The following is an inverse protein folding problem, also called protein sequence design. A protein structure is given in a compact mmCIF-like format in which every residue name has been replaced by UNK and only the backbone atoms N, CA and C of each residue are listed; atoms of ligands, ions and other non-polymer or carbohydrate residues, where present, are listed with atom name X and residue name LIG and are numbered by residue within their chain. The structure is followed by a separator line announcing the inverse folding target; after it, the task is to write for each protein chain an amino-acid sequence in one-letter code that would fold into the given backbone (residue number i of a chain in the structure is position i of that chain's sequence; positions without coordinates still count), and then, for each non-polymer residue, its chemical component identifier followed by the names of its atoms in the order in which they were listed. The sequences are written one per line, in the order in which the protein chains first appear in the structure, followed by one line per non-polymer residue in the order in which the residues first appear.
data_IF_644971551783
#
_entry.id   IF_644971551783
#
_cell.length_a   1.000
_cell.length_b   1.000
_cell.length_c   1.000
_cell.angle_alpha   90.00
_cell.angle_beta   90.00
_cell.angle_gamma   90.00
#
_symmetry.space_group_name_H-M   'P 1'
#
loop_
_entity.id
_entity.type
_entity.pdbx_description
1 polymer ?
#
# COMPACT_ATOMS: atom_id res chain seq x y z
N UNK A 1 25.39 7.91 -29.43
CA UNK A 1 25.29 7.94 -27.53
C UNK A 1 24.06 7.29 -26.70
N UNK A 2 24.10 5.99 -27.31
CA UNK A 2 22.82 5.41 -26.45
C UNK A 2 23.25 4.10 -26.22
N UNK A 3 24.29 4.30 -24.78
CA UNK A 3 24.80 3.22 -24.38
C UNK A 3 25.32 3.40 -22.62
N UNK A 4 24.04 3.88 -21.40
CA UNK A 4 24.86 3.90 -20.19
C UNK A 4 24.00 3.60 -19.48
N UNK A 5 22.65 2.76 -19.64
CA UNK A 5 21.37 3.25 -18.56
C UNK A 5 21.31 1.27 -18.13
N UNK A 6 22.41 0.79 -18.73
CA UNK A 6 21.89 -0.97 -18.14
C UNK A 6 22.89 -1.68 -16.79
N UNK A 7 23.92 -1.23 -16.18
CA UNK A 7 24.11 -1.04 -15.02
C UNK A 7 24.55 -1.05 -13.83
N UNK A 8 23.55 0.02 -13.46
CA UNK A 8 22.92 0.26 -12.17
C UNK A 8 21.90 -0.05 -11.33
N UNK A 9 20.92 -1.30 -12.13
CA UNK A 9 20.05 -1.80 -11.12
C UNK A 9 21.05 -3.13 -10.82
N UNK A 10 22.21 -3.89 -10.95
CA UNK A 10 22.87 -4.49 -9.75
C UNK A 10 23.68 -4.65 -8.66
N UNK A 11 23.72 -3.15 -8.08
CA UNK A 11 24.71 -2.31 -7.81
C UNK A 11 23.92 -2.70 -5.87
N UNK A 12 23.10 -2.13 -6.34
CA UNK A 12 22.04 -1.76 -4.48
C UNK A 12 21.34 -3.00 -3.40
N UNK A 13 21.88 -3.68 -4.79
CA UNK A 13 21.22 -5.38 -3.86
C UNK A 13 22.34 -6.04 -2.57
N UNK A 14 23.71 -5.43 -2.75
CA UNK A 14 25.07 -6.09 -2.30
C UNK A 14 25.19 -5.63 -1.23
N UNK A 15 24.65 -4.47 -0.58
CA UNK A 15 24.72 -3.50 0.20
C UNK A 15 24.28 -4.05 1.84
N UNK A 16 23.41 -5.17 1.57
CA UNK A 16 22.46 -5.43 2.72
C UNK A 16 23.09 -6.06 4.05
N UNK A 17 24.33 -6.69 3.81
CA UNK A 17 24.46 -7.99 4.28
C UNK A 17 25.55 -7.90 5.42
N UNK A 18 26.42 -6.39 5.69
CA UNK A 18 27.44 -6.67 6.31
C UNK A 18 27.02 -5.13 7.43
N UNK A 19 26.41 -5.31 8.37
CA UNK A 19 26.48 -4.74 9.42
C UNK A 19 25.01 -4.78 10.50
N UNK A 20 25.29 -6.03 11.43
CA UNK A 20 24.52 -6.10 12.47
C UNK A 20 25.61 -6.04 13.33
N UNK A 21 25.26 -4.92 13.97
CA UNK A 21 25.78 -4.75 15.56
C UNK A 21 24.74 -4.67 16.42
N UNK A 22 24.41 -5.60 17.38
CA UNK A 22 23.62 -6.15 17.97
C UNK A 22 24.00 -4.89 19.51
N UNK A 23 22.45 -4.36 19.93
CA UNK A 23 22.20 -3.26 20.84
C UNK A 23 20.83 -4.02 21.80
N UNK A 24 21.40 -5.29 23.09
CA UNK A 24 19.68 -5.48 23.32
C UNK A 24 19.25 -4.63 24.26
N UNK A 25 17.92 -4.43 23.76
CA UNK A 25 17.06 -4.40 24.19
C UNK A 25 15.89 -5.01 25.07
N UNK A 26 15.95 -4.62 26.55
CA UNK A 26 15.20 -5.64 27.34
C UNK A 26 13.70 -5.09 27.09
N UNK A 27 12.87 -5.91 26.79
CA UNK A 27 11.35 -5.38 26.25
C UNK A 27 10.88 -6.50 27.96
N UNK A 28 10.35 -5.25 28.60
CA UNK A 28 9.02 -6.02 29.66
C UNK A 28 7.94 -6.06 29.06
N UNK A 29 7.41 -7.60 28.97
CA UNK A 29 6.27 -7.62 29.24
C UNK A 29 4.95 -6.94 28.19
N UNK A 30 5.37 -8.15 26.68
CA UNK A 30 3.92 -8.59 26.05
C UNK A 30 3.40 -10.04 26.31
N UNK A 31 2.18 -9.88 26.11
CA UNK A 31 1.32 -11.16 26.33
C UNK A 31 1.66 -12.20 25.25
N UNK A 32 1.63 -13.45 25.61
CA UNK A 32 1.81 -14.50 24.67
C UNK A 32 0.61 -14.86 23.78
N UNK A 33 0.71 -14.41 22.45
CA UNK A 33 -0.19 -15.47 21.82
C UNK A 33 -0.92 -16.89 21.64
N UNK A 34 -2.04 -17.27 22.42
CA UNK A 34 -2.34 -18.46 22.67
C UNK A 34 -2.00 -19.68 21.37
N UNK A 35 -1.49 -20.70 21.68
CA UNK A 35 -1.38 -21.88 20.52
C UNK A 35 -2.44 -22.45 20.01
N UNK A 36 -2.97 -22.20 18.89
CA UNK A 36 -3.40 -23.02 17.91
C UNK A 36 -2.66 -24.75 17.47
N UNK A 37 -3.07 -25.62 17.90
CA UNK A 37 -3.01 -26.74 17.92
C UNK A 37 -3.52 -27.02 16.16
N UNK A 38 -2.83 -26.97 15.22
CA UNK A 38 -2.91 -28.13 14.30
C UNK A 38 -1.83 -28.39 13.65
N UNK A 39 -1.47 -29.97 14.11
CA UNK A 39 -0.46 -30.40 13.65
C UNK A 39 -0.53 -30.88 12.59
N UNK A 40 0.06 -29.69 10.95
CA UNK A 40 0.47 -30.50 9.72
C UNK A 40 1.92 -31.11 9.80
N UNK A 41 2.42 -32.39 9.99
CA UNK A 41 3.66 -32.75 9.68
C UNK A 41 3.85 -31.96 8.17
N UNK A 42 4.59 -30.22 8.04
CA UNK A 42 5.36 -30.15 7.45
C UNK A 42 6.82 -30.40 7.17
N UNK A 43 7.10 -31.47 6.34
CA UNK A 43 8.71 -31.18 6.72
C UNK A 43 9.08 -29.89 6.03
N UNK A 44 10.08 -29.15 6.95
CA UNK A 44 10.42 -27.51 7.37
C UNK A 44 11.16 -27.59 6.03
N UNK A 45 10.76 -26.85 4.87
CA UNK A 45 11.64 -26.70 4.19
C UNK A 45 13.34 -25.88 4.62
N UNK A 46 14.50 -26.57 4.10
CA UNK A 46 15.51 -26.05 4.64
C UNK A 46 15.84 -24.90 3.22
N UNK A 47 16.63 -23.71 3.91
CA UNK A 47 16.64 -22.49 2.93
C UNK A 47 17.98 -23.14 1.84
N UNK A 48 18.56 -24.30 1.78
CA UNK A 48 19.19 -25.13 0.89
C UNK A 48 18.35 -25.93 -0.20
N UNK A 49 17.09 -26.10 0.03
CA UNK A 49 16.01 -26.83 -0.68
C UNK A 49 15.49 -25.63 -1.09
N UNK A 50 15.25 -24.40 -0.82
CA UNK A 50 14.60 -23.08 -1.55
C UNK A 50 15.57 -22.60 -2.48
N UNK A 51 16.89 -23.01 -2.03
CA UNK A 51 17.78 -22.43 -3.41
C UNK A 51 17.96 -23.33 -4.33
N UNK A 52 17.60 -24.63 -4.04
CA UNK A 52 17.64 -25.90 -5.15
C UNK A 52 16.54 -25.62 -6.24
N UNK A 53 15.31 -25.56 -5.26
CA UNK A 53 13.85 -25.43 -6.27
C UNK A 53 14.12 -24.21 -7.03
N UNK A 54 14.63 -23.09 -6.80
CA UNK A 54 14.88 -21.52 -7.31
C UNK A 54 16.14 -22.15 -8.52
N UNK A 55 17.07 -22.75 -8.43
CA UNK A 55 18.04 -23.26 -9.29
C UNK A 55 17.29 -23.81 -10.74
N UNK A 56 16.47 -24.64 -10.13
CA UNK A 56 15.72 -25.72 -10.71
C UNK A 56 14.58 -24.25 -11.49
N UNK A 57 13.94 -23.66 -11.00
CA UNK A 57 13.15 -23.37 -12.13
C UNK A 57 13.87 -22.45 -12.90
N UNK A 58 14.30 -21.41 -12.75
CA UNK A 58 15.40 -20.92 -13.58
C UNK A 58 15.37 -21.27 -14.31
N UNK A 59 15.97 -22.84 -14.63
CA UNK A 59 16.33 -23.49 -16.31
C UNK A 59 15.15 -23.95 -17.48
N UNK A 60 14.06 -23.51 -16.61
CA UNK A 60 12.53 -23.49 -17.32
C UNK A 60 12.10 -22.63 -17.46
N UNK A 61 12.84 -20.96 -17.37
CA UNK A 61 12.15 -19.71 -17.76
C UNK A 61 12.30 -19.67 -19.18
N UNK A 62 11.55 -18.96 -19.91
CA UNK A 62 11.39 -18.88 -21.32
C UNK A 62 12.59 -18.25 -22.04
N UNK A 63 12.96 -17.92 -23.04
CA UNK A 63 14.23 -16.99 -23.37
C UNK A 63 13.63 -15.69 -23.47
N UNK A 64 14.57 -14.47 -23.11
CA UNK A 64 14.10 -13.49 -22.85
C UNK A 64 13.58 -12.83 -21.70
N UNK A 65 13.20 -14.09 -20.94
CA UNK A 65 12.53 -13.67 -19.87
C UNK A 65 12.23 -12.42 -19.25
N UNK A 66 13.63 -11.70 -19.13
CA UNK A 66 14.51 -10.40 -18.18
C UNK A 66 13.68 -9.06 -18.71
N UNK A 67 13.07 -9.54 -20.43
CA UNK A 67 12.75 -8.18 -20.74
C UNK A 67 11.03 -8.10 -19.64
N UNK A 68 10.72 -9.10 -19.48
CA UNK A 68 9.20 -9.19 -18.81
C UNK A 68 9.36 -8.35 -17.59
N UNK A 69 10.55 -8.23 -16.40
CA UNK A 69 10.84 -7.46 -15.61
C UNK A 69 10.51 -5.67 -15.41
N UNK A 70 10.59 -4.90 -17.06
CA UNK A 70 9.74 -3.49 -17.25
C UNK A 70 8.72 -3.85 -18.02
N UNK A 71 8.15 -4.69 -18.55
CA UNK A 71 7.08 -4.84 -19.72
C UNK A 71 5.78 -4.51 -19.01
N UNK A 72 5.19 -3.83 -17.87
CA UNK A 72 3.91 -3.49 -17.83
C UNK A 72 3.59 -2.66 -18.94
N UNK A 73 2.18 -2.70 -19.71
CA UNK A 73 1.34 -1.85 -20.72
C UNK A 73 1.60 -0.16 -19.75
N UNK A 74 2.78 0.43 -21.03
CA UNK A 74 2.41 1.87 -20.71
C UNK A 74 1.07 2.57 -20.82
N UNK A 75 0.64 1.72 -21.58
CA UNK A 75 -0.95 2.25 -22.12
C UNK A 75 -2.04 2.23 -20.45
N UNK A 76 -1.69 1.06 -19.78
CA UNK A 76 -2.09 0.99 -18.40
C UNK A 76 -1.93 1.73 -17.98
N UNK A 77 -0.68 1.79 -17.12
CA UNK A 77 0.25 2.69 -16.35
C UNK A 77 -0.15 4.39 -16.43
N UNK A 78 -0.29 4.52 -17.86
CA UNK A 78 -1.52 6.15 -18.04
C UNK A 78 -2.59 6.29 -17.86
N UNK A 79 -3.48 5.12 -17.45
CA UNK A 79 -4.37 5.30 -16.89
C UNK A 79 -5.14 5.18 -15.39
N UNK A 80 -3.73 4.66 -14.82
CA UNK A 80 -3.93 4.41 -13.30
C UNK A 80 -3.40 5.21 -12.50
N UNK A 81 -3.56 5.54 -11.34
CA UNK A 81 -2.64 6.63 -10.15
C UNK A 81 -1.40 6.02 -10.19
N UNK A 82 -0.32 6.48 -10.55
CA UNK A 82 1.22 6.35 -10.28
C UNK A 82 1.73 5.89 -8.87
N UNK A 83 0.66 6.37 -7.70
CA UNK A 83 1.30 6.65 -6.28
C UNK A 83 1.22 5.40 -5.66
N UNK A 84 0.35 4.41 -6.21
CA UNK A 84 0.74 2.88 -5.40
C UNK A 84 1.83 2.15 -6.16
N UNK A 85 2.44 2.48 -7.31
CA UNK A 85 3.34 1.60 -7.80
C UNK A 85 4.61 1.57 -7.15
N UNK A 86 4.63 2.85 -6.87
CA UNK A 86 6.01 3.41 -6.01
C UNK A 86 5.97 3.22 -4.22
N UNK A 87 4.82 2.80 -3.20
CA UNK A 87 4.79 2.69 -2.51
C UNK A 87 6.17 1.08 -1.67
N UNK A 88 5.61 0.39 -2.59
CA UNK A 88 6.17 -1.38 -2.58
C UNK A 88 8.23 -0.79 -3.15
N UNK A 89 7.99 0.08 -4.36
CA UNK A 89 9.01 0.27 -4.38
C UNK A 89 10.11 0.97 -3.69
N UNK A 90 9.32 2.02 -2.99
CA UNK A 90 10.02 2.90 -2.39
C UNK A 90 10.24 2.02 -0.73
N UNK A 91 9.80 1.09 -0.38
CA UNK A 91 10.27 0.22 1.40
C UNK A 91 11.33 -0.23 0.46
N UNK A 92 11.72 -1.15 -0.52
CA UNK A 92 12.59 -2.03 -0.97
C UNK A 92 13.69 -0.82 -1.19
N UNK A 93 13.61 0.32 -1.52
CA UNK A 93 14.77 1.40 -1.54
C UNK A 93 15.08 2.65 -0.63
N UNK A 94 15.74 1.87 0.52
CA UNK A 94 16.18 3.14 1.56
C UNK A 94 17.41 3.45 1.21
N UNK A 95 17.39 4.93 0.23
CA UNK A 95 18.44 5.13 0.51
C UNK A 95 18.53 6.28 1.79
N UNK A 96 20.10 6.76 2.20
CA UNK A 96 19.86 7.37 3.44
C UNK A 96 20.26 9.03 2.83
N UNK A 97 18.62 9.74 3.22
CA UNK A 97 19.30 11.03 3.20
C UNK A 97 18.64 11.86 5.14
N UNK A 98 19.06 12.52 4.85
CA UNK A 98 18.71 13.82 6.20
C UNK A 98 17.69 13.22 7.19
N UNK A 99 16.93 12.61 6.48
CA UNK A 99 15.06 12.42 7.46
C UNK A 99 15.17 11.06 7.77
N UNK A 100 14.37 10.68 8.96
CA UNK A 100 14.51 9.65 10.09
C UNK A 100 13.31 8.67 8.97
N UNK A 101 13.19 7.97 8.36
CA UNK A 101 11.85 6.95 7.24
C UNK A 101 11.77 5.69 8.25
N UNK A 102 12.89 5.60 8.92
CA UNK A 102 13.43 4.27 9.78
C UNK A 102 11.82 3.84 10.75
N UNK A 103 10.97 4.04 10.61
CA UNK A 103 9.49 4.05 11.13
C UNK A 103 9.33 2.79 11.44
N UNK A 104 8.18 2.71 12.90
CA UNK A 104 8.03 1.45 13.13
C UNK A 104 7.40 -0.17 11.83
N UNK A 105 6.84 0.84 10.97
CA UNK A 105 5.97 0.17 9.80
C UNK A 105 7.32 -0.86 8.85
N UNK A 106 8.22 0.62 9.03
CA UNK A 106 9.05 -0.32 7.70
C UNK A 106 10.19 -1.07 8.55
N UNK A 107 10.09 -0.47 9.99
CA UNK A 107 11.16 -1.70 10.41
C UNK A 107 10.91 -2.91 10.63
N UNK A 108 9.20 -3.23 10.69
CA UNK A 108 8.57 -4.19 11.19
C UNK A 108 8.09 -4.97 9.07
N UNK A 109 8.19 -4.10 8.47
CA UNK A 109 8.21 -4.81 7.14
C UNK A 109 9.63 -5.95 6.47
N UNK A 110 10.24 -4.60 7.28
CA UNK A 110 11.96 -5.20 7.02
C UNK A 110 12.41 -6.60 7.80
N UNK A 111 11.67 -7.05 8.67
CA UNK A 111 11.74 -8.08 9.64
C UNK A 111 11.19 -8.98 8.93
N UNK A 112 9.56 -8.94 8.03
CA UNK A 112 8.90 -9.47 7.19
C UNK A 112 9.87 -10.14 5.77
N UNK A 113 10.65 -9.15 5.33
CA UNK A 113 11.56 -9.92 4.45
C UNK A 113 13.19 -10.38 5.09
N UNK A 114 13.05 -10.05 6.53
CA UNK A 114 14.69 -10.88 6.42
C UNK A 114 15.25 -11.55 6.45
N UNK A 115 14.56 -12.83 6.02
CA UNK A 115 14.70 -13.96 5.31
C UNK A 115 14.41 -14.07 3.69
N UNK A 116 14.37 -13.23 2.57
CA UNK A 116 14.11 -13.02 1.64
C UNK A 116 15.37 -13.18 0.76
N UNK A 117 16.01 -13.72 0.29
CA UNK A 117 17.15 -13.61 -0.64
C UNK A 117 16.64 -13.23 -2.07
N UNK A 118 18.16 -12.69 -2.52
CA UNK A 118 17.55 -12.02 -4.33
C UNK A 118 17.04 -13.21 -5.30
N UNK A 119 17.10 -14.10 -4.85
CA UNK A 119 16.19 -14.95 -5.93
C UNK A 119 14.78 -15.05 -5.65
N UNK A 120 14.57 -14.68 -4.32
CA UNK A 120 12.87 -15.00 -3.93
C UNK A 120 12.27 -13.18 -4.47
N UNK A 121 13.04 -12.18 -3.95
CA UNK A 121 12.55 -11.12 -4.81
C UNK A 121 12.77 -11.25 -6.09
N UNK A 122 13.66 -11.45 -7.03
CA UNK A 122 13.58 -11.72 -8.39
C UNK A 122 12.69 -12.57 -8.91
N UNK A 123 12.58 -13.77 -8.56
CA UNK A 123 11.03 -14.72 -8.89
C UNK A 123 9.59 -13.60 -8.84
N UNK A 124 9.22 -13.23 -7.24
CA UNK A 124 8.18 -12.11 -6.99
C UNK A 124 8.03 -11.00 -8.13
N UNK A 125 9.21 -10.52 -8.54
CA UNK A 125 9.45 -9.93 -9.46
C UNK A 125 8.93 -10.30 -10.99
N UNK A 126 9.84 -10.54 -11.36
CA UNK A 126 9.75 -11.35 -13.01
C UNK A 126 8.10 -12.02 -13.15
N UNK A 127 7.68 -12.62 -12.12
CA UNK A 127 6.46 -13.14 -12.34
C UNK A 127 5.07 -12.79 -11.85
N UNK A 128 5.56 -11.08 -11.77
CA UNK A 128 4.48 -10.13 -11.59
C UNK A 128 3.68 -10.61 -10.43
N UNK A 129 4.04 -11.49 -9.01
CA UNK A 129 3.25 -11.90 -8.06
C UNK A 129 2.91 -10.45 -7.30
N UNK A 130 4.30 -9.20 -7.49
CA UNK A 130 4.27 -7.94 -6.73
C UNK A 130 3.04 -6.80 -6.60
N UNK A 131 2.81 -7.27 -8.39
CA UNK A 131 1.64 -6.37 -8.96
C UNK A 131 0.48 -6.49 -8.96
N UNK A 132 -0.02 -8.36 -9.28
CA UNK A 132 -1.18 -8.77 -9.54
C UNK A 132 -2.30 -8.76 -7.92
N UNK A 133 -1.94 -8.43 -7.09
CA UNK A 133 -3.20 -8.35 -6.09
C UNK A 133 -3.62 -7.32 -6.75
N UNK A 134 -2.91 -6.00 -6.89
CA UNK A 134 -3.06 -4.68 -6.91
C UNK A 134 -3.72 -4.39 -8.08
N UNK A 135 -3.49 -4.77 -9.31
CA UNK A 135 -4.26 -4.45 -10.68
C UNK A 135 -5.84 -5.71 -10.70
N UNK A 136 -5.47 -6.68 -9.69
CA UNK A 136 -6.35 -7.25 -9.77
C UNK A 136 -7.71 -6.65 -9.24
N UNK A 137 -7.23 -6.53 -8.14
CA UNK A 137 -8.14 -5.25 -7.20
C UNK A 137 -9.05 -4.07 -7.91
N UNK A 138 -7.59 -3.50 -8.40
CA UNK A 138 -8.16 -2.52 -9.41
C UNK A 138 -9.26 -2.58 -10.24
N UNK A 139 -8.57 -3.75 -11.70
CA UNK A 139 -9.04 -3.03 -12.25
C UNK A 139 -10.54 -4.40 -12.58
N UNK A 140 -10.67 -5.36 -11.39
CA UNK A 140 -11.43 -6.53 -11.85
C UNK A 140 -12.66 -6.77 -10.38
N UNK A 141 -12.10 -6.13 -9.54
CA UNK A 141 -12.76 -6.23 -8.30
C UNK A 141 -14.03 -5.12 -8.27
N UNK A 142 -15.04 -5.22 -9.06
CA UNK A 142 -15.92 -3.75 -9.25
C UNK A 142 -17.10 -3.61 -8.10
N UNK A 143 -17.03 -4.61 -7.14
CA UNK A 143 -18.76 -4.87 -6.36
C UNK A 143 -18.01 -4.51 -4.81
N UNK A 144 -18.73 -3.65 -4.05
CA UNK A 144 -18.34 -3.93 -2.31
C UNK A 144 -19.27 -5.05 -2.06
N UNK A 145 -20.41 -5.99 -2.76
CA UNK A 145 -20.91 -7.21 -2.27
C UNK A 145 -20.13 -8.09 -2.11
N UNK A 146 -20.53 -8.79 -0.55
CA UNK A 146 -19.75 -9.90 -0.25
C UNK A 146 -18.04 -9.43 -0.04
N UNK A 147 -17.89 -8.67 -0.12
CA UNK A 147 -16.23 -8.53 0.25
C UNK A 147 -15.84 -8.23 1.65
N UNK A 148 -14.48 -9.12 2.29
CA UNK A 148 -14.51 -8.94 3.50
C UNK A 148 -13.04 -8.08 3.57
N UNK A 149 -12.35 -7.62 4.70
CA UNK A 149 -11.28 -6.66 4.96
C UNK A 149 -10.33 -7.03 5.62
N UNK A 150 -9.07 -7.54 5.65
CA UNK A 150 -8.09 -8.43 6.86
C UNK A 150 -8.51 -10.02 5.80
N UNK A 151 -7.09 -10.48 6.02
CA UNK A 151 -6.83 -11.97 5.64
C UNK A 151 -8.54 -13.18 6.06
N UNK A 152 -8.73 -12.42 7.51
CA UNK A 152 -9.78 -13.43 8.12
C UNK A 152 -11.26 -12.29 8.22
N UNK A 153 -11.43 -11.15 7.50
CA UNK A 153 -12.80 -10.47 7.28
C UNK A 153 -12.63 -9.60 8.42
N UNK A 154 -11.27 -9.53 9.39
CA UNK A 154 -11.41 -8.78 10.80
C UNK A 154 -11.63 -7.54 10.86
N UNK A 155 -11.62 -6.69 9.85
CA UNK A 155 -11.65 -5.12 9.95
C UNK A 155 -12.86 -4.46 8.94
N UNK A 156 -13.97 -5.60 8.64
CA UNK A 156 -14.81 -5.33 7.59
C UNK A 156 -16.07 -4.94 8.48
N UNK A 157 -16.47 -5.30 9.40
CA UNK A 157 -17.08 -4.19 9.84
C UNK A 157 -16.42 -2.61 10.55
N UNK A 158 -15.43 -2.61 10.31
CA UNK A 158 -15.21 -1.09 10.59
C UNK A 158 -14.77 -0.58 9.55
N UNK A 159 -14.53 -1.06 8.14
CA UNK A 159 -14.41 -0.14 7.29
C UNK A 159 -15.57 0.11 6.42
N UNK A 160 -16.53 -0.78 6.59
CA UNK A 160 -18.21 -1.70 6.27
C UNK A 160 -18.49 0.48 6.68
N UNK A 161 -18.69 0.26 8.65
CA UNK A 161 -19.26 1.66 8.97
C UNK A 161 -18.37 3.08 8.41
N UNK A 162 -17.27 3.04 8.30
CA UNK A 162 -16.43 4.47 8.32
C UNK A 162 -16.43 5.10 6.75
N UNK A 163 -16.68 4.18 5.65
CA UNK A 163 -17.19 4.32 4.48
C UNK A 163 -18.84 5.09 4.06
N UNK A 164 -19.25 4.37 5.06
CA UNK A 164 -21.00 5.29 5.54
C UNK A 164 -20.90 6.87 6.07
N UNK A 165 -20.11 6.69 7.21
CA UNK A 165 -19.70 7.95 7.54
C UNK A 165 -18.63 8.88 6.94
N UNK A 166 -18.25 8.27 6.24
CA UNK A 166 -17.47 9.21 5.35
C UNK A 166 -17.96 9.86 4.19
N UNK A 167 -18.80 9.26 3.34
CA UNK A 167 -20.00 9.76 2.28
C UNK A 167 -21.07 10.27 2.82
N UNK A 168 -21.24 10.70 4.28
CA UNK A 168 -22.04 11.81 4.61
C UNK A 168 -21.34 12.90 5.11
N UNK A 169 -20.21 13.11 5.61
CA UNK A 169 -19.24 13.62 5.81
C UNK A 169 -19.37 14.78 5.03
N UNK A 170 -18.50 14.34 3.72
CA UNK A 170 -18.35 15.56 3.00
C UNK A 170 -18.93 15.72 2.04
N UNK A 171 -19.01 16.94 1.26
CA UNK A 171 -20.05 17.15 0.55
C UNK A 171 -19.37 17.21 -0.93
N UNK A 172 -19.04 16.10 -1.39
CA UNK A 172 -18.81 15.23 -2.80
C UNK A 172 -19.84 14.39 -3.10
N UNK A 173 -19.73 13.89 -4.39
CA UNK A 173 -20.55 12.83 -4.89
C UNK A 173 -20.15 11.85 -4.97
N UNK A 174 -20.54 10.89 -3.93
CA UNK A 174 -19.66 9.84 -3.23
C UNK A 174 -20.87 8.66 -3.34
N UNK A 175 -21.62 8.84 -4.06
CA UNK A 175 -22.53 7.56 -3.98
C UNK A 175 -22.03 6.28 -4.81
N UNK A 176 -21.33 6.50 -5.79
CA UNK A 176 -20.63 5.98 -6.53
C UNK A 176 -19.05 5.29 -6.21
N UNK A 177 -18.96 5.99 -4.89
CA UNK A 177 -17.12 5.49 -4.47
C UNK A 177 -17.55 3.86 -3.95
N UNK A 178 -16.59 2.89 -4.36
CA UNK A 178 -16.76 1.66 -3.85
C UNK A 178 -15.17 1.72 -3.33
N UNK A 179 -15.58 0.48 -2.31
CA UNK A 179 -14.38 0.10 -1.41
C UNK A 179 -14.16 -1.20 -1.42
N UNK A 180 -12.72 -1.66 -1.78
CA UNK A 180 -13.03 -2.96 -2.42
C UNK A 180 -11.40 -3.68 -1.54
N UNK A 181 -11.36 -5.09 -0.94
CA UNK A 181 -9.83 -5.44 -0.69
C UNK A 181 -9.18 -5.86 -1.60
N UNK A 182 -7.96 -6.26 -0.89
CA UNK A 182 -7.18 -6.11 -2.13
C UNK A 182 -6.33 -7.47 -0.88
N UNK A 183 -6.24 -8.75 -1.33
CA UNK A 183 -5.83 -9.72 -1.06
C UNK A 183 -4.96 -10.98 -1.69
N UNK A 184 -3.97 -10.78 -0.73
CA UNK A 184 -2.47 -11.86 -2.00
C UNK A 184 -3.12 -13.33 -1.83
N UNK A 185 -4.16 -13.77 -1.53
CA UNK A 185 -4.69 -15.22 -1.43
C UNK A 185 -5.04 -15.47 -3.29
N UNK A 186 -5.17 -14.20 -3.86
CA UNK A 186 -5.76 -14.17 -5.39
C UNK A 186 -4.56 -14.80 -6.19
N UNK A 187 -3.98 -14.48 -5.65
CA UNK A 187 -2.13 -15.69 -6.15
C UNK A 187 -2.62 -17.24 -6.63
N UNK A 188 -3.61 -17.52 -5.86
CA UNK A 188 -3.59 -19.11 -5.85
C UNK A 188 -4.87 -19.09 -6.49
N UNK A 189 -5.70 -18.37 -7.20
CA UNK A 189 -6.88 -18.10 -8.27
C UNK A 189 -5.77 -18.39 -9.79
N UNK A 190 -5.91 -19.86 -10.31
CA UNK A 190 -4.72 -19.46 -11.42
C UNK A 190 -5.55 -19.12 -12.92
N UNK A 191 -7.02 -19.18 -12.77
CA UNK A 191 -7.54 -18.11 -13.53
C UNK A 191 -7.43 -16.58 -13.87
N UNK A 192 -7.83 -16.09 -12.69
CA UNK A 192 -7.16 -14.51 -12.21
C UNK A 192 -5.83 -14.21 -12.39
N UNK A 193 -4.87 -15.45 -12.20
CA UNK A 193 -3.36 -14.93 -11.93
C UNK A 193 -3.14 -14.73 -13.83
N UNK A 194 -4.07 -15.91 -14.42
CA UNK A 194 -3.84 -15.54 -16.29
C UNK A 194 -4.16 -14.82 -16.97
N UNK A 195 -5.71 -13.99 -16.38
CA UNK A 195 -6.22 -12.92 -16.68
C UNK A 195 -5.11 -11.66 -16.24
N UNK A 196 -4.30 -11.30 -15.12
CA UNK A 196 -3.78 -10.59 -15.26
C UNK A 196 -2.52 -10.62 -15.66
N UNK A 197 -1.94 -11.80 -16.00
CA UNK A 197 -0.57 -11.92 -16.94
C UNK A 197 -1.18 -11.37 -18.36
N UNK A 198 -1.87 -11.62 -19.28
CA UNK A 198 -2.65 -11.11 -20.28
C UNK A 198 -3.26 -10.13 -20.21
N UNK A 199 -2.89 -9.63 -19.20
CA UNK A 199 -3.71 -7.54 -19.27
C UNK A 199 -2.28 -7.02 -19.20
N UNK A 200 -1.74 -7.58 -17.97
CA UNK A 200 -0.34 -6.21 -17.62
C UNK A 200 0.74 -6.59 -18.53
N UNK A 201 0.86 -7.68 -18.90
CA UNK A 201 2.49 -7.98 -19.78
C UNK A 201 1.79 -8.22 -21.63
N UNK A 202 0.56 -8.85 -21.76
CA UNK A 202 0.11 -8.69 -22.73
C UNK A 202 0.26 -9.77 -23.81
N UNK A 203 0.80 -10.86 -23.15
CA UNK A 203 1.41 -12.31 -23.21
C UNK A 203 -0.29 -12.93 -23.80
N UNK A 204 0.11 -14.47 -24.41
CA UNK A 204 -0.87 -15.07 -24.96
C UNK A 204 -1.61 -16.16 -23.70
N UNK A 205 -2.49 -16.69 -24.30
CA UNK A 205 -3.31 -17.21 -23.31
C UNK A 205 -2.26 -18.41 -22.64
N UNK A 206 -1.83 -19.19 -23.70
CA UNK A 206 -0.17 -20.03 -23.27
C UNK A 206 0.67 -19.25 -22.60
N UNK A 207 1.55 -18.73 -22.99
CA UNK A 207 2.21 -17.66 -21.89
C UNK A 207 1.81 -17.56 -20.68
N UNK A 208 0.58 -17.33 -20.40
CA UNK A 208 0.13 -16.74 -19.48
C UNK A 208 -0.11 -18.19 -18.66
N UNK A 209 -0.57 -19.02 -19.22
CA UNK A 209 -0.63 -20.64 -18.66
C UNK A 209 0.48 -20.58 -18.00
N UNK A 210 1.75 -20.86 -18.06
CA UNK A 210 2.99 -21.03 -18.26
C UNK A 210 3.31 -20.61 -16.97
N UNK A 211 3.02 -18.91 -16.80
CA UNK A 211 3.49 -17.70 -15.36
C UNK A 211 2.55 -18.70 -14.50
N UNK A 212 1.43 -18.58 -14.76
CA UNK A 212 0.70 -18.94 -13.18
C UNK A 212 0.87 -20.72 -12.59
N UNK A 213 1.73 -21.00 -13.80
CA UNK A 213 1.94 -22.92 -13.23
C UNK A 213 3.08 -22.72 -12.24
N UNK A 214 3.68 -21.56 -13.15
CA UNK A 214 4.88 -21.13 -12.32
C UNK A 214 4.81 -20.46 -11.07
N UNK A 215 3.82 -19.70 -10.89
CA UNK A 215 3.76 -19.21 -9.67
C UNK A 215 3.03 -19.73 -8.70
N UNK A 216 2.36 -21.06 -8.71
CA UNK A 216 1.79 -22.12 -8.30
C UNK A 216 2.54 -23.28 -7.68
N UNK A 217 3.66 -23.07 -8.64
CA UNK A 217 5.10 -23.68 -8.12
C UNK A 217 5.62 -23.20 -6.89
N UNK A 218 6.17 -21.51 -7.33
CA UNK A 218 6.55 -20.92 -6.46
C UNK A 218 6.09 -20.90 -5.25
N UNK A 219 4.89 -20.43 -4.98
CA UNK A 219 3.76 -20.38 -3.71
C UNK A 219 3.93 -21.72 -2.92
N UNK A 220 3.67 -22.62 -3.58
CA UNK A 220 4.16 -24.42 -3.10
C UNK A 220 5.11 -24.27 -2.09
N UNK A 221 5.86 -24.38 -3.10
CA UNK A 221 7.27 -24.52 -2.73
C UNK A 221 8.47 -23.61 -1.80
N UNK A 222 8.45 -22.38 -1.67
CA UNK A 222 8.51 -21.07 -1.25
C UNK A 222 8.08 -20.23 -0.16
N UNK A 223 8.67 -21.19 0.84
CA UNK A 223 7.84 -20.94 2.82
C UNK A 223 7.66 -18.94 2.56
N UNK A 224 8.55 -18.32 2.12
CA UNK A 224 8.52 -16.93 2.49
C UNK A 224 7.22 -16.52 1.44
N UNK A 225 7.05 -16.74 0.50
CA UNK A 225 5.37 -16.34 -0.03
C UNK A 225 4.30 -16.52 0.48
N UNK A 226 4.51 -17.50 1.76
CA UNK A 226 3.07 -17.86 2.43
C UNK A 226 2.22 -17.92 1.83
N UNK A 227 2.16 -18.87 0.38
CA UNK A 227 1.28 -19.30 0.08
C UNK A 227 0.47 -17.75 -0.42
N UNK A 228 1.18 -16.70 -1.07
CA UNK A 228 0.75 -15.74 -1.24
C UNK A 228 0.16 -14.24 -0.30
N UNK A 229 0.26 -15.27 0.72
CA UNK A 229 -0.51 -14.44 2.19
C UNK A 229 0.85 -13.47 2.78
N UNK A 230 2.20 -13.38 1.94
CA UNK A 230 3.43 -12.16 2.60
C UNK A 230 2.64 -11.15 2.23
N UNK A 231 2.81 -10.09 3.18
CA UNK A 231 2.29 -8.53 3.70
C UNK A 231 3.19 -8.10 2.29
N UNK A 232 3.95 -8.22 1.72
CA UNK A 232 4.61 -7.40 0.82
C UNK A 232 3.43 -7.10 -0.31
N UNK A 233 3.09 -8.33 -0.74
CA UNK A 233 1.98 -8.51 -2.06
C UNK A 233 0.51 -7.74 -2.21
N UNK A 234 0.57 -7.26 -0.72
CA UNK A 234 -0.91 -6.32 -0.35
C UNK A 234 0.03 -5.29 0.87
N UNK A 235 1.09 -4.61 0.67
CA UNK A 235 1.51 -3.39 1.43
C UNK A 235 1.17 -2.42 0.56
N UNK A 236 -0.31 -1.92 0.37
CA UNK A 236 -0.20 -0.33 0.07
C UNK A 236 -2.52 -0.22 0.36
N UNK A 237 -2.47 0.91 -0.04
CA UNK A 237 -3.81 1.16 -0.20
C UNK A 237 -3.89 2.79 -0.94
N UNK A 238 -4.72 2.81 -2.14
CA UNK A 238 -5.27 3.75 -2.84
C UNK A 238 -6.45 4.26 -3.45
N UNK A 239 -6.53 5.28 -3.72
CA UNK A 239 -7.68 5.80 -4.46
C UNK A 239 -7.71 6.05 -5.85
N UNK A 240 -8.79 5.38 -6.61
CA UNK A 240 -8.78 5.41 -7.87
C UNK A 240 -9.81 6.43 -8.28
N UNK A 241 -9.77 7.50 -9.28
CA UNK A 241 -11.02 7.99 -9.89
C UNK A 241 -11.52 7.33 -11.29
N UNK A 242 -13.04 6.72 -11.43
CA UNK A 242 -13.10 6.13 -12.71
C UNK A 242 -12.50 6.56 -14.11
N UNK A 243 -12.21 5.36 -14.84
CA UNK A 243 -12.04 5.34 -15.92
C UNK A 243 -12.42 4.49 -16.91
N UNK A 244 -12.62 4.32 -18.58
CA UNK A 244 -12.37 3.21 -19.74
C UNK A 244 -11.98 2.61 -19.54
N UNK A 245 -11.82 1.12 -19.27
CA UNK A 245 -11.04 0.26 -19.24
C UNK A 245 -11.79 -1.20 -20.41
N UNK A 246 -11.47 -0.74 -21.96
CA UNK A 246 -11.65 -1.68 -22.84
C UNK A 246 -10.89 -2.98 -22.93
N UNK A 247 -11.29 -3.87 -23.09
CA UNK A 247 -12.67 -4.32 -23.70
C UNK A 247 -13.75 -4.84 -22.26
N UNK A 248 -13.22 -4.72 -21.05
CA UNK A 248 -13.37 -4.74 -19.84
C UNK A 248 -14.34 -4.28 -19.10
N UNK A 249 -15.04 -2.41 -19.63
CA UNK A 249 -15.84 -1.70 -19.31
C UNK A 249 -15.14 -0.52 -18.81
N UNK A 250 -16.05 -0.11 -17.64
CA UNK A 250 -15.79 1.12 -16.46
C UNK A 250 -15.28 0.66 -15.39
N UNK A 251 -13.87 0.73 -14.82
CA UNK A 251 -13.01 0.94 -13.42
C UNK A 251 -14.04 2.07 -12.69
N UNK A 252 -14.78 1.74 -11.74
CA UNK A 252 -15.50 2.99 -10.94
C UNK A 252 -14.92 3.49 -10.14
N UNK A 253 -15.48 4.72 -9.48
CA UNK A 253 -14.43 5.10 -8.53
C UNK A 253 -13.90 4.60 -7.21
N UNK A 254 -13.28 4.52 -6.65
CA UNK A 254 -12.62 3.45 -5.74
C UNK A 254 -11.72 3.66 -5.06
N UNK A 255 -11.78 2.51 -4.18
CA UNK A 255 -11.05 2.71 -2.73
C UNK A 255 -10.67 1.02 -2.62
N UNK A 256 -9.03 0.95 -3.00
CA UNK A 256 -8.68 -0.41 -2.50
C UNK A 256 -7.65 -0.08 -1.11
N UNK A 257 -8.12 -1.40 -0.05
CA UNK A 257 -7.54 -1.43 1.01
C UNK A 257 -6.66 -2.45 1.14
N UNK A 258 -5.42 -3.13 1.06
CA UNK A 258 -4.69 -4.06 1.05
C UNK A 258 -4.38 -4.83 2.46
N UNK A 259 -4.35 -5.93 2.45
CA UNK A 259 -4.15 -6.77 3.44
C UNK A 259 -3.27 -6.23 4.39
N UNK A 260 -2.22 -6.90 3.67
CA UNK A 260 -0.40 -6.44 4.52
C UNK A 260 -0.16 -5.21 5.20
N UNK A 261 -0.97 -3.75 4.13
CA UNK A 261 -0.77 -2.36 5.34
C UNK A 261 -1.62 -2.67 6.35
N UNK A 262 -2.50 -2.89 6.56
CA UNK A 262 -3.51 -3.10 7.47
C UNK A 262 -2.40 -4.10 8.31
N UNK A 263 -2.12 -5.27 8.35
CA UNK A 263 -1.50 -6.41 9.26
C UNK A 263 -0.46 -5.41 9.88
N UNK A 264 0.25 -4.36 9.06
CA UNK A 264 1.30 -4.06 9.50
C UNK A 264 1.16 -2.69 10.76
N UNK A 265 0.20 -2.20 10.49
CA UNK A 265 -0.07 -1.35 11.75
C UNK A 265 -1.02 -1.85 12.82
N UNK A 266 -1.37 -3.36 12.75
CA UNK A 266 -2.30 -4.32 13.74
C UNK A 266 -1.34 -5.01 14.26
N UNK A 267 0.06 -5.14 13.61
CA UNK A 267 1.22 -5.65 14.55
C UNK A 267 1.90 -4.57 15.41
N UNK A 268 2.36 -3.48 14.93
CA UNK A 268 2.76 -1.82 16.00
C UNK A 268 1.71 -1.73 16.83
N UNK A 269 0.64 -2.50 17.14
CA UNK A 269 -0.47 -2.23 18.15
C UNK A 269 -1.27 -0.42 17.69
N UNK A 270 -1.46 -0.54 16.51
CA UNK A 270 -2.74 0.50 15.95
C UNK A 270 -3.81 -0.38 15.13
N UNK A 271 -3.88 -1.39 15.07
CA UNK A 271 -4.94 -2.04 14.11
C UNK A 271 -6.22 -1.60 14.03
N UNK A 272 -6.81 -0.94 15.40
CA UNK A 272 -7.77 -0.75 15.41
C UNK A 272 -8.21 1.03 15.18
N UNK A 273 -7.32 1.34 14.85
CA UNK A 273 -7.45 2.88 13.76
C UNK A 273 -6.82 2.90 13.14
N UNK A 274 -5.83 2.44 12.40
CA UNK A 274 -4.96 2.49 11.44
C UNK A 274 -6.38 1.96 10.34
N UNK A 275 -7.35 1.34 9.83
CA UNK A 275 -7.91 1.01 9.00
C UNK A 275 -9.19 2.40 8.67
N UNK A 276 -9.62 2.91 9.73
CA UNK A 276 -9.64 3.87 9.54
C UNK A 276 -9.27 4.99 9.16
N UNK A 277 -8.23 5.24 9.65
CA UNK A 277 -7.30 6.62 9.14
C UNK A 277 -6.94 6.36 7.60
N UNK A 278 -6.37 5.32 7.21
CA UNK A 278 -6.45 4.87 5.77
C UNK A 278 -7.28 5.39 4.78
N UNK A 279 -8.10 4.58 5.03
CA UNK A 279 -9.62 4.95 4.41
C UNK A 279 -9.93 6.21 4.53
N UNK A 280 -9.84 6.98 5.42
CA UNK A 280 -10.25 8.66 5.48
C UNK A 280 -9.56 9.02 4.73
N UNK A 281 -7.86 8.81 4.52
CA UNK A 281 -7.68 9.35 4.00
C UNK A 281 -7.38 9.22 2.43
N UNK A 282 -7.68 7.96 1.99
CA UNK A 282 -8.24 7.73 0.70
C UNK A 282 -9.25 8.24 0.01
N UNK A 283 -10.02 8.52 1.40
CA UNK A 283 -11.44 9.11 0.92
C UNK A 283 -11.08 10.49 0.36
N UNK A 284 -10.34 11.16 1.31
CA UNK A 284 -9.48 12.22 0.93
C UNK A 284 -9.11 12.86 -0.59
N UNK A 285 -7.98 11.95 -1.32
CA UNK A 285 -7.86 11.98 -2.75
C UNK A 285 -9.20 12.03 -3.29
N UNK A 286 -10.47 11.15 -3.32
CA UNK A 286 -11.59 11.51 -3.76
C UNK A 286 -12.12 12.62 -3.49
N UNK A 287 -12.29 13.58 -2.48
CA UNK A 287 -12.08 15.00 -2.71
C UNK A 287 -11.60 15.78 -3.04
N UNK A 288 -10.21 15.50 -3.18
CA UNK A 288 -9.26 15.91 -4.06
C UNK A 288 -9.32 15.89 -5.67
N UNK A 289 -10.08 14.87 -6.22
CA UNK A 289 -9.97 14.55 -7.45
C UNK A 289 -11.42 15.60 -8.10
N UNK A 290 -12.14 15.50 -7.12
CA UNK A 290 -13.59 16.54 -7.62
C UNK A 290 -13.44 17.76 -7.14
N UNK A 291 -12.48 18.02 -6.61
CA UNK A 291 -12.11 19.47 -6.28
C UNK A 291 -11.15 20.00 -7.44
N UNK A 292 -10.57 19.28 -8.65
CA UNK A 292 -9.55 19.35 -8.97
C UNK A 292 -8.27 20.03 -8.69
N UNK A 293 -7.79 19.30 -7.43
CA UNK A 293 -6.56 19.83 -6.35
C UNK A 293 -5.21 19.04 -7.10
N UNK A 294 -5.39 18.24 -7.87
CA UNK A 294 -4.31 17.62 -8.31
C UNK A 294 -3.35 18.52 -9.49
N UNK A 295 -4.39 19.00 -10.19
CA UNK A 295 -3.56 20.43 -11.32
C UNK A 295 -3.12 19.35 -12.44
N UNK A 296 -2.50 20.10 -13.19
CA UNK A 296 -1.68 19.06 -14.02
C UNK A 296 -0.07 19.46 -13.88
N UNK A 297 0.36 19.41 -12.79
CA UNK A 297 1.76 19.12 -12.46
C UNK A 297 2.19 18.47 -11.50
N UNK A 298 3.49 17.54 -12.48
CA UNK A 298 3.55 16.45 -11.84
C UNK A 298 5.30 16.98 -11.02
N UNK A 299 5.28 17.20 -9.42
CA UNK A 299 6.53 17.26 -8.73
C UNK A 299 6.36 17.26 -7.68
N UNK A 300 7.68 16.42 -6.75
CA UNK A 300 7.47 16.06 -6.05
C UNK A 300 6.90 16.87 -4.53
N UNK A 301 6.67 18.24 -4.75
CA UNK A 301 6.29 19.58 -4.05
C UNK A 301 4.57 18.86 -4.22
N UNK A 302 3.82 18.85 -5.60
CA UNK A 302 2.82 18.62 -6.02
C UNK A 302 2.24 17.11 -5.00
N UNK A 303 2.62 16.12 -4.96
CA UNK A 303 2.28 14.95 -5.04
C UNK A 303 2.84 15.29 -3.34
N UNK A 304 3.05 15.89 -2.45
CA UNK A 304 3.41 16.10 -1.25
C UNK A 304 2.00 16.67 -0.30
N UNK A 305 1.97 17.93 -1.82
CA UNK A 305 0.63 18.82 -0.70
C UNK A 305 -0.50 18.14 -0.98
N UNK A 306 -1.06 17.09 -1.84
CA UNK A 306 -1.77 16.04 -2.50
C UNK A 306 -1.63 15.01 -1.00
N UNK A 307 -0.90 14.46 -0.73
CA UNK A 307 -0.84 13.50 0.13
C UNK A 307 -0.91 14.54 1.85
N UNK A 308 -0.18 15.42 2.26
CA UNK A 308 -0.46 15.96 3.39
C UNK A 308 -2.14 16.21 3.80
N UNK A 309 -2.33 16.97 2.07
CA UNK A 309 -3.35 17.03 2.48
C UNK A 309 -4.75 16.32 2.37
N UNK A 310 -4.56 14.29 1.82
CA UNK A 310 -5.12 13.85 2.18
C UNK A 310 -5.19 13.48 4.22
N UNK A 311 -4.19 13.31 4.48
CA UNK A 311 -3.67 13.05 6.27
C UNK A 311 -4.64 14.24 6.81
N UNK A 312 -4.37 15.38 6.38
CA UNK A 312 -5.16 16.33 7.20
C UNK A 312 -6.56 16.12 7.14
N UNK A 313 -7.66 15.86 5.63
CA UNK A 313 -8.60 15.78 5.61
C UNK A 313 -9.07 14.18 6.87
N UNK A 314 -8.09 13.50 6.33
CA UNK A 314 -8.84 11.94 7.64
C UNK A 314 -8.83 12.06 9.06
N UNK A 315 -7.53 13.02 9.66
CA UNK A 315 -7.40 13.47 10.98
C UNK A 315 -8.89 14.51 11.22
N UNK A 316 -9.50 14.90 10.33
CA UNK A 316 -10.32 16.47 10.61
C UNK A 316 -11.90 15.48 10.39
N UNK A 317 -11.62 14.24 9.47
CA UNK A 317 -12.83 13.42 9.87
C UNK A 317 -13.24 12.69 10.96
N UNK A 318 -11.60 12.18 11.07
CA UNK A 318 -11.54 11.12 12.48
C UNK A 318 -11.86 12.05 13.91
N UNK A 319 -11.59 13.29 13.89
CA UNK A 319 -11.67 14.11 15.11
C UNK A 319 -12.97 14.62 15.33
N UNK A 320 -13.80 15.00 14.01
CA UNK A 320 -15.20 16.00 13.81
C UNK A 320 -16.03 14.97 14.85
N UNK A 321 -16.96 15.83 15.52
CA UNK A 321 -18.09 14.97 16.21
C UNK A 321 -19.06 14.56 16.01
N UNK A 322 -19.10 14.85 14.26
CA UNK A 322 -19.90 14.49 12.97
C UNK A 322 -19.54 13.44 12.21
N UNK A 323 -17.92 13.16 12.24
CA UNK A 323 -17.01 12.29 11.59
C UNK A 323 -17.17 11.09 12.65
N UNK A 324 -15.83 10.55 12.28
CA UNK A 324 -15.76 9.56 13.55
C UNK A 324 -16.07 9.76 15.19
N UNK A 325 -16.21 10.83 15.59
CA UNK A 325 -15.91 11.14 16.87
C UNK A 325 -14.57 10.60 18.15
N UNK A 326 -13.88 10.38 17.53
CA UNK A 326 -12.73 9.73 17.99
C UNK A 326 -12.23 10.57 19.48
N UNK A 327 -12.28 10.04 19.95
CA UNK A 327 -11.84 11.08 21.45
C UNK A 327 -10.31 10.92 21.90
N UNK A 328 -9.74 11.94 22.94
CA UNK A 328 -8.01 12.98 22.59
C UNK A 328 -7.10 11.46 22.50
N UNK A 329 -7.91 10.39 23.54
CA UNK A 329 -7.37 9.18 23.62
C UNK A 329 -6.58 8.73 22.35
N UNK A 330 -7.54 8.59 21.56
CA UNK A 330 -7.48 7.69 20.14
C UNK A 330 -6.74 8.78 19.29
N UNK A 331 -6.67 10.17 19.29
CA UNK A 331 -5.94 10.95 18.44
C UNK A 331 -4.09 10.45 18.51
N UNK A 332 -3.65 10.43 19.52
CA UNK A 332 -2.48 10.14 19.75
C UNK A 332 -2.19 9.05 18.78
N UNK A 333 -2.90 7.42 18.92
CA UNK A 333 -2.86 6.77 17.92
C UNK A 333 -3.22 7.14 16.36
N UNK A 334 -3.96 8.18 15.94
CA UNK A 334 -3.94 8.00 14.44
C UNK A 334 -2.72 8.82 14.13
N UNK A 335 -2.68 10.26 14.71
CA UNK A 335 -1.32 10.82 14.89
C UNK A 335 0.20 9.76 13.80
N UNK A 336 0.32 8.56 15.17
CA UNK A 336 1.44 7.69 14.28
C UNK A 336 0.92 7.32 13.13
N UNK A 337 -0.35 6.85 13.08
CA UNK A 337 -0.66 6.34 12.00
C UNK A 337 0.03 7.04 10.66
N UNK A 338 0.31 8.14 10.81
CA UNK A 338 0.34 8.90 9.76
C UNK A 338 1.76 9.31 9.50
N UNK A 339 2.40 9.31 10.96
CA UNK A 339 3.86 9.20 11.28
C UNK A 339 4.87 7.66 10.37
N UNK A 340 4.08 7.18 10.43
CA UNK A 340 4.48 5.76 9.93
C UNK A 340 4.50 5.25 8.71
N UNK A 341 3.56 6.54 8.11
CA UNK A 341 3.87 6.15 6.48
C UNK A 341 4.46 7.30 5.61
N UNK A 342 5.43 8.61 6.55
CA UNK A 342 6.12 9.11 5.63
C UNK A 342 7.05 8.31 5.21
N UNK A 343 7.69 9.27 3.98
CA UNK A 343 9.09 8.96 3.25
C UNK A 343 10.09 9.91 3.33
N UNK A 344 11.38 9.69 2.85
CA UNK A 344 12.76 10.90 3.06
C UNK A 344 13.29 11.08 1.56
N UNK A 345 11.97 10.48 0.41
CA UNK A 345 12.12 10.55 -1.06
C UNK A 345 12.20 11.79 -1.89
N UNK A 346 12.63 12.89 -1.05
CA UNK A 346 12.40 14.44 -1.62
C UNK A 346 12.49 15.15 -3.01
N UNK A 347 13.52 14.49 -4.00
CA UNK A 347 13.50 13.66 -4.83
C UNK A 347 12.65 12.99 -6.11
N UNK A 348 11.70 11.92 -5.26
CA UNK A 348 11.43 11.77 -6.45
C UNK A 348 9.68 11.95 -6.46
N UNK A 349 9.02 12.69 -7.26
CA UNK A 349 7.81 12.69 -7.87
C UNK A 349 6.60 12.09 -7.28
N UNK A 350 7.25 10.90 -6.20
CA UNK A 350 6.19 10.00 -5.42
C UNK A 350 6.42 10.72 -3.84
N UNK A 351 6.98 11.56 -3.69
CA UNK A 351 7.35 11.82 -2.00
C UNK A 351 6.26 12.42 -1.62
N UNK A 352 5.47 11.22 -0.02
CA UNK A 352 4.26 11.47 0.10
C UNK A 352 4.72 12.58 1.36
N UNK A 353 6.10 13.15 1.67
CA UNK A 353 6.09 14.00 2.80
C UNK A 353 6.76 12.85 3.97
N UNK A 354 7.64 13.60 4.47
CA UNK A 354 8.39 13.15 6.04
C UNK A 354 7.52 12.73 6.75
N UNK A 355 7.92 11.92 7.65
CA UNK A 355 6.71 11.23 9.30
C UNK A 355 6.68 12.75 9.88
N UNK A 356 7.44 13.65 10.23
CA UNK A 356 7.32 14.58 10.67
C UNK A 356 5.80 15.50 10.22
N UNK A 357 5.90 15.81 8.85
CA UNK A 357 5.51 16.19 7.80
C UNK A 357 3.86 16.46 7.93
N UNK A 358 4.33 14.57 7.80
CA UNK A 358 2.45 13.88 7.48
C UNK A 358 1.68 14.00 8.93
N UNK A 359 2.53 14.04 9.77
CA UNK A 359 2.14 13.91 11.69
C UNK A 359 1.78 15.16 12.09
N UNK A 360 2.16 16.43 11.25
CA UNK A 360 2.12 17.70 11.48
C UNK A 360 0.79 17.90 10.28
N UNK A 361 0.33 17.79 9.44
CA UNK A 361 -0.97 17.90 8.41
C UNK A 361 -1.79 16.94 8.93
N UNK A 362 -1.77 15.72 9.75
CA UNK A 362 -2.81 15.11 10.86
C UNK A 362 -3.41 15.77 11.80
N UNK A 363 -2.09 16.62 12.63
CA UNK A 363 -2.36 17.64 13.84
C UNK A 363 -3.23 18.78 13.05
N UNK A 364 -3.13 19.29 12.25
CA UNK A 364 -3.63 20.29 11.39
C UNK A 364 -5.26 20.18 11.33
N UNK A 365 -5.07 18.50 10.53
CA UNK A 365 -6.74 18.41 10.90
C UNK A 365 -7.62 17.73 11.65
N UNK A 366 -6.89 17.83 13.15
CA UNK A 366 -7.24 17.28 13.99
C UNK A 366 -7.59 19.29 15.12
N UNK A 367 -6.89 20.03 14.59
CA UNK A 367 -6.73 21.28 15.25
C UNK A 367 -7.92 22.06 15.02
N UNK A 368 -8.26 21.61 13.37
CA UNK A 368 -9.35 21.80 12.65
C UNK A 368 -10.66 21.56 13.22
N UNK A 369 -10.63 20.40 13.50
CA UNK A 369 -12.21 19.49 13.98
C UNK A 369 -11.98 20.24 15.16
N UNK A 370 -10.99 20.44 16.24
CA UNK A 370 -11.38 20.72 17.74
C UNK A 370 -12.09 22.50 17.51
N UNK A 371 -11.15 22.69 17.05
CA UNK A 371 -12.26 24.66 17.29
C UNK A 371 -13.08 24.45 16.61
N UNK A 372 -13.66 23.34 15.62
CA UNK A 372 -14.74 23.61 14.90
C UNK A 372 -15.88 22.65 15.56
N UNK A 373 -15.72 21.61 16.73
CA UNK A 373 -16.61 21.29 17.79
C UNK A 373 -17.27 22.05 18.63
N UNK A 374 -16.59 23.55 18.91
CA UNK A 374 -17.56 24.40 19.89
C UNK A 374 -18.79 24.69 18.75
N UNK A 375 -19.01 24.90 17.71
CA UNK A 375 -19.39 25.08 16.50
C UNK A 375 -21.09 24.11 16.03
N UNK A 376 -20.46 22.94 15.96
CA UNK A 376 -21.27 21.67 15.29
C UNK A 376 -21.17 21.89 13.13
N UNK A 377 -20.21 22.61 13.46
CA UNK A 377 -20.00 23.24 11.29
C UNK A 377 -19.12 22.06 11.13
N UNK A 378 -19.69 21.15 9.67
CA UNK A 378 -18.63 20.73 9.58
C UNK A 378 -18.03 21.68 7.96
N UNK A 379 -16.56 22.10 7.92
CA UNK A 379 -16.40 22.98 6.66
C UNK A 379 -16.42 22.32 5.27
N UNK A 380 -17.25 22.62 4.27
CA UNK A 380 -17.21 22.34 3.05
C UNK A 380 -15.71 21.57 2.80
N UNK A 381 -16.03 21.00 1.55
CA UNK A 381 -13.90 20.42 1.06
C UNK A 381 -13.53 22.15 0.21
N UNK A 382 -14.66 22.24 -0.15
CA UNK A 382 -13.13 23.62 -0.86
C UNK A 382 -12.50 24.90 0.53
N UNK A 383 -13.50 24.85 1.65
CA UNK A 383 -13.33 25.96 2.84
C UNK A 383 -12.24 24.78 3.20
N UNK A 384 -12.32 23.52 3.37
CA UNK A 384 -10.58 22.73 4.05
C UNK A 384 -9.74 22.87 3.54
N UNK A 385 -10.01 22.75 1.87
CA UNK A 385 -8.87 22.49 1.30
C UNK A 385 -8.07 24.22 0.81
N UNK A 386 -9.17 25.80 1.08
CA UNK A 386 -8.07 26.74 1.20
C UNK A 386 -7.99 27.15 2.62
N UNK A 387 -8.11 26.41 3.93
CA UNK A 387 -7.60 26.62 5.10
C UNK A 387 -5.89 25.88 4.98
N UNK A 388 -6.29 24.88 4.41
CA UNK A 388 -5.37 23.48 4.30
C UNK A 388 -3.54 24.38 3.62
N UNK A 389 -4.32 24.57 2.33
CA UNK A 389 -3.25 25.39 1.72
C UNK A 389 -2.62 26.81 2.39
N UNK A 390 -2.97 27.34 3.06
CA UNK A 390 -2.80 28.40 3.70
C UNK A 390 -2.06 28.49 5.00
N UNK A 391 -2.15 26.88 5.15
CA UNK A 391 -1.39 26.34 6.42
C UNK A 391 0.10 25.38 5.66
N UNK A 392 0.43 25.07 4.70
CA UNK A 392 1.21 24.00 3.84
C UNK A 392 2.49 24.60 4.11
N UNK A 393 3.05 25.97 4.21
CA UNK A 393 4.14 26.55 4.47
C UNK A 393 4.41 26.52 5.79
N UNK A 394 3.77 26.36 6.57
CA UNK A 394 4.32 25.81 8.25
C UNK A 394 4.06 24.42 8.28
N UNK A 395 3.32 23.97 7.71
CA UNK A 395 3.71 21.93 7.68
C UNK A 395 4.61 21.23 7.00
N UNK A 396 4.96 21.65 5.79
CA UNK A 396 6.38 21.43 5.30
C UNK A 396 7.82 22.34 6.09
N UNK A 397 7.36 23.23 6.65
CA UNK A 397 8.81 23.81 7.55
C UNK A 397 9.16 22.91 8.74
N UNK A 398 8.50 21.80 9.01
CA UNK A 398 8.64 20.71 10.19
C UNK A 398 8.84 19.71 9.84
#
# INVERSE_FOLDING_TARGET
MRKLYSSMFAIVVCAFLATSCQKDYKSDGAAQPSKSNAAAKTNATTPADVAATLTKLRATLPPNFESRLNNIKADLLAKVNPEYKYTVLNVLKLAATPCDDNTMVTQWLNMQLSDWTYDIIFYASLTGMLDFPTYDALLFTNSESGQQFGINGEYTQRITKTIKDLKRFWDIQSSQIIVVPMHGSMLQDRDRVIRMDMVLFGDTEPAAEFWADLIAELLQDIPQYRNGNHPIFTFNSFAQASFSFPPYGVVPDKIVMGDGIMDSYTAIGYGDVAPQAILAHEFGHHVQFQNNVFGTESSPEATRRTELMADAMSAYFLSSARGASMQWKRVKEFLQVFFNIGDCSFNSINHHGTPTQRMAAADFGYQTANNAQKQGHILSSVEFIALFDAALPTIVSK
#
